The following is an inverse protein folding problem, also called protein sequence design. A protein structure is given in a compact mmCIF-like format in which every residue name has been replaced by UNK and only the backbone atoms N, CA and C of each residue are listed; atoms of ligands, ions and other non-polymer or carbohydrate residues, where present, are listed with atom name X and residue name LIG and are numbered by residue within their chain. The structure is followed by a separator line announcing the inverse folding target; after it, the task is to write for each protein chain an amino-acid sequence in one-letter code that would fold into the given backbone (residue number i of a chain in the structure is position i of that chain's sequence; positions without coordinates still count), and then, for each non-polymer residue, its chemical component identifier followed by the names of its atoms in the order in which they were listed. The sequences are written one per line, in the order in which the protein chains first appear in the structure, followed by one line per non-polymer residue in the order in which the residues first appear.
data_IF_755605564179
#
_entry.id   IF_755605564179
#
_cell.length_a   1.000
_cell.length_b   1.000
_cell.length_c   1.000
_cell.angle_alpha   90.00
_cell.angle_beta   90.00
_cell.angle_gamma   90.00
#
_symmetry.space_group_name_H-M   'P 1'
#
loop_
_entity.id
_entity.type
_entity.pdbx_description
1 polymer ?
#
# COMPACT_ATOMS: atom_id res chain seq x y z
N UNK A 1 17.51 35.48 -37.02
CA UNK A 1 16.46 33.73 -36.45
C UNK A 1 17.75 33.46 -35.71
N UNK A 2 17.44 33.71 -34.30
CA UNK A 2 18.93 33.47 -33.71
C UNK A 2 18.56 32.13 -32.97
N UNK A 3 19.58 31.30 -33.16
CA UNK A 3 19.37 29.71 -32.08
C UNK A 3 19.18 29.98 -30.79
N UNK A 4 18.61 29.16 -30.32
CA UNK A 4 17.95 29.27 -28.82
C UNK A 4 19.45 27.82 -28.67
N UNK A 5 20.41 27.71 -28.62
CA UNK A 5 20.84 26.91 -27.95
C UNK A 5 21.34 27.48 -26.18
N UNK A 6 20.69 26.96 -25.23
CA UNK A 6 20.46 27.85 -24.01
C UNK A 6 20.48 27.04 -23.02
N UNK A 7 21.96 26.62 -22.40
CA UNK A 7 21.97 26.29 -20.84
C UNK A 7 21.06 24.95 -20.12
N UNK A 8 20.56 24.50 -20.34
CA UNK A 8 19.56 23.08 -19.88
C UNK A 8 20.10 22.43 -19.03
N UNK A 9 21.39 21.83 -19.44
CA UNK A 9 22.39 21.28 -18.48
C UNK A 9 22.25 21.86 -17.23
N UNK A 10 22.27 23.70 -17.33
CA UNK A 10 22.99 24.34 -16.12
C UNK A 10 21.91 24.43 -14.99
N UNK A 11 20.14 24.32 -15.82
CA UNK A 11 19.44 24.11 -14.52
C UNK A 11 19.42 23.35 -13.94
N UNK A 12 19.27 22.03 -14.61
CA UNK A 12 19.06 20.79 -13.72
C UNK A 12 20.13 20.35 -12.43
N UNK A 13 21.10 20.49 -13.10
CA UNK A 13 22.58 20.43 -12.41
C UNK A 13 22.55 21.25 -11.48
N UNK A 14 21.84 22.23 -11.20
CA UNK A 14 21.65 22.71 -9.41
C UNK A 14 20.02 22.29 -8.89
N UNK A 15 19.48 21.94 -9.86
CA UNK A 15 18.06 21.42 -9.14
C UNK A 15 18.19 20.34 -8.37
N UNK A 16 18.70 19.09 -8.88
CA UNK A 16 19.08 18.18 -8.10
C UNK A 16 19.95 18.57 -6.40
N UNK A 17 20.57 19.33 -6.33
CA UNK A 17 20.49 20.18 -4.83
C UNK A 17 19.63 19.82 -3.52
N UNK A 18 18.20 20.68 -4.56
CA UNK A 18 17.15 20.84 -3.88
C UNK A 18 16.54 19.44 -3.28
N UNK A 19 17.03 17.95 -4.17
CA UNK A 19 16.87 16.73 -4.02
C UNK A 19 17.22 16.16 -3.31
N UNK A 20 18.56 16.78 -3.38
CA UNK A 20 19.63 15.65 -2.42
C UNK A 20 19.40 15.41 -1.27
N UNK A 21 19.20 14.72 -0.40
CA UNK A 21 18.19 14.31 1.28
C UNK A 21 19.40 14.50 2.08
N UNK A 22 20.59 15.24 1.73
CA UNK A 22 21.85 15.35 3.05
C UNK A 22 22.20 16.71 2.28
N UNK A 23 23.10 17.39 3.85
CA UNK A 23 23.72 18.59 4.12
C UNK A 23 24.82 18.36 2.49
N UNK A 24 26.03 17.52 2.47
CA UNK A 24 26.86 17.43 1.46
C UNK A 24 27.06 16.17 0.61
N UNK A 25 27.47 15.84 -0.33
CA UNK A 25 27.38 14.88 -1.31
C UNK A 25 28.76 14.02 -0.71
N UNK A 26 28.31 13.09 -0.80
CA UNK A 26 29.87 12.31 -0.64
C UNK A 26 30.94 12.11 -2.00
N UNK A 27 32.01 12.30 -1.75
CA UNK A 27 32.86 12.19 -2.95
C UNK A 27 32.52 11.34 -3.92
N UNK A 28 32.85 12.17 -5.16
CA UNK A 28 31.88 11.25 -6.67
C UNK A 28 30.18 11.21 -6.60
N UNK A 29 29.73 11.17 -5.47
CA UNK A 29 28.22 11.32 -5.41
C UNK A 29 27.73 13.17 -6.69
N UNK A 30 27.94 13.90 -6.59
CA UNK A 30 27.77 14.95 -7.22
C UNK A 30 27.58 14.68 -9.09
N UNK A 31 28.92 14.43 -9.15
CA UNK A 31 29.53 14.57 -10.24
C UNK A 31 29.04 12.79 -11.07
N UNK A 32 28.61 12.15 -10.35
CA UNK A 32 27.48 10.99 -10.58
C UNK A 32 25.88 11.27 -10.43
N UNK A 33 25.69 12.23 -9.87
CA UNK A 33 24.27 12.66 -10.15
C UNK A 33 24.53 13.85 -11.62
N UNK A 34 24.86 14.74 -11.74
CA UNK A 34 25.41 15.32 -12.71
C UNK A 34 25.58 14.50 -14.10
N UNK A 35 26.46 13.77 -14.34
CA UNK A 35 26.18 12.15 -15.06
C UNK A 35 25.30 11.37 -15.69
N UNK A 36 24.31 11.43 -14.74
CA UNK A 36 23.15 10.54 -14.44
C UNK A 36 22.25 11.68 -15.11
N UNK A 37 21.69 12.97 -15.05
CA UNK A 37 21.38 13.82 -15.47
C UNK A 37 21.48 14.14 -16.79
N UNK A 38 22.65 14.28 -17.59
CA UNK A 38 23.06 14.47 -18.28
C UNK A 38 22.56 13.39 -19.41
N UNK A 39 22.95 12.29 -18.97
CA UNK A 39 23.11 10.86 -20.13
C UNK A 39 20.81 10.61 -19.79
N UNK A 40 20.33 10.83 -19.08
CA UNK A 40 19.13 10.70 -19.09
C UNK A 40 18.46 11.61 -20.08
N UNK A 41 18.73 13.09 -20.04
CA UNK A 41 18.48 14.25 -20.54
C UNK A 41 18.69 14.39 -22.42
N UNK A 42 20.08 13.09 -22.60
CA UNK A 42 19.87 12.59 -23.61
C UNK A 42 19.62 11.54 -24.29
N UNK A 43 18.18 10.70 -23.47
CA UNK A 43 17.94 9.61 -23.83
C UNK A 43 18.34 8.45 -23.75
N UNK A 44 19.61 8.67 -23.14
CA UNK A 44 20.38 7.36 -23.11
C UNK A 44 20.22 6.49 -21.75
N UNK A 45 20.95 5.49 -22.03
CA UNK A 45 21.37 4.40 -20.59
C UNK A 45 23.07 4.22 -19.90
N UNK A 46 22.76 4.68 -18.35
CA UNK A 46 24.05 4.88 -17.80
C UNK A 46 23.97 3.46 -16.83
N UNK A 47 25.38 3.03 -17.53
CA UNK A 47 25.97 2.18 -16.51
C UNK A 47 26.56 2.24 -15.51
N UNK A 48 26.54 2.36 -14.22
CA UNK A 48 27.48 3.01 -12.89
C UNK A 48 28.03 1.78 -12.27
N UNK A 49 29.55 1.51 -12.26
CA UNK A 49 30.25 0.94 -10.97
C UNK A 49 30.49 2.20 -9.85
N UNK A 50 30.26 1.17 -9.14
CA UNK A 50 30.53 1.87 -7.54
C UNK A 50 30.61 1.21 -6.29
N UNK A 51 31.75 1.39 -5.41
CA UNK A 51 32.18 0.60 -4.14
C UNK A 51 30.35 0.14 -2.99
N UNK A 52 30.33 -0.68 -2.74
CA UNK A 52 29.36 -0.73 -2.20
C UNK A 52 29.13 0.28 -0.62
N UNK A 53 27.85 0.84 -0.44
CA UNK A 53 27.87 1.90 0.38
C UNK A 53 27.91 3.49 -0.20
N UNK A 54 28.69 3.82 -1.40
CA UNK A 54 29.01 4.83 -2.17
C UNK A 54 27.37 5.45 -2.33
N UNK A 55 26.54 5.30 -1.70
CA UNK A 55 25.07 5.82 -2.14
C UNK A 55 24.70 6.07 -3.68
N UNK A 56 25.03 4.76 -4.24
CA UNK A 56 24.81 4.72 -5.70
C UNK A 56 23.20 4.83 -5.93
N UNK A 57 22.52 4.63 -5.20
CA UNK A 57 20.80 4.78 -4.48
C UNK A 57 20.49 5.75 -4.67
N UNK A 58 21.05 6.74 -3.97
CA UNK A 58 21.19 8.23 -3.41
C UNK A 58 21.66 9.31 -4.67
N UNK A 59 22.26 8.45 -5.70
CA UNK A 59 22.49 9.23 -6.91
C UNK A 59 21.53 9.02 -7.86
N UNK A 60 20.73 7.96 -7.97
CA UNK A 60 20.24 7.67 -8.96
C UNK A 60 18.69 8.22 -8.64
N UNK A 61 18.10 7.87 -7.43
CA UNK A 61 17.00 8.54 -6.67
C UNK A 61 17.11 10.17 -7.08
N UNK A 62 18.09 10.52 -6.58
CA UNK A 62 18.21 11.89 -6.90
C UNK A 62 17.94 12.42 -8.44
N UNK A 63 18.76 11.96 -9.19
CA UNK A 63 18.98 12.22 -10.81
C UNK A 63 17.41 11.97 -11.15
N UNK A 64 16.88 10.95 -10.92
CA UNK A 64 15.70 10.23 -11.35
C UNK A 64 14.35 11.46 -10.91
N UNK A 65 14.09 11.40 -9.73
CA UNK A 65 13.39 12.44 -8.98
C UNK A 65 14.12 13.86 -9.53
N UNK A 66 14.97 14.51 -9.92
CA UNK A 66 14.87 15.46 -10.34
C UNK A 66 14.63 15.85 -11.68
N UNK A 67 14.80 14.81 -12.30
CA UNK A 67 14.11 14.88 -13.78
C UNK A 67 12.38 14.83 -13.92
N UNK A 68 11.54 14.03 -13.10
CA UNK A 68 10.76 14.38 -12.94
C UNK A 68 9.92 15.56 -12.21
N UNK A 69 10.30 16.49 -11.02
CA UNK A 69 10.43 17.56 -10.82
C UNK A 69 10.54 18.18 -11.78
N UNK A 70 11.05 18.20 -13.07
CA UNK A 70 11.96 19.24 -13.73
C UNK A 70 10.25 19.60 -14.85
N UNK A 71 9.86 20.02 -15.03
CA UNK A 71 8.26 20.93 -15.77
C UNK A 71 9.39 20.80 -17.42
N UNK A 72 10.46 20.75 -17.81
CA UNK A 72 11.02 20.53 -19.00
C UNK A 72 11.31 19.03 -19.52
N UNK A 73 11.16 18.29 -18.72
CA UNK A 73 10.86 16.47 -19.05
C UNK A 73 10.09 15.90 -18.98
N UNK A 74 10.03 15.05 -19.92
CA UNK A 74 8.41 14.68 -20.09
C UNK A 74 8.52 13.26 -19.34
N UNK A 75 9.40 12.71 -18.17
CA UNK A 75 9.35 12.17 -17.72
C UNK A 75 8.55 12.42 -15.65
N UNK A 76 8.04 11.91 -15.41
CA UNK A 76 6.80 11.80 -14.36
C UNK A 76 6.62 10.62 -13.45
N UNK A 77 7.42 9.55 -13.44
CA UNK A 77 8.21 8.39 -12.47
C UNK A 77 8.89 7.95 -12.21
N UNK A 78 9.63 7.81 -11.30
CA UNK A 78 10.63 6.80 -11.07
C UNK A 78 10.68 5.37 -11.12
N UNK A 79 11.06 4.63 -11.89
CA UNK A 79 10.92 3.11 -11.47
C UNK A 79 12.46 2.33 -10.63
N UNK A 80 12.54 1.82 -9.28
CA UNK A 80 13.40 1.51 -9.02
C UNK A 80 13.13 -0.06 -8.84
N UNK A 81 13.64 -1.07 -9.69
CA UNK A 81 13.94 -2.26 -9.46
C UNK A 81 14.85 -3.02 -9.24
N UNK A 82 14.93 -3.89 -7.99
CA UNK A 82 16.25 -4.54 -7.28
C UNK A 82 15.14 -6.24 -6.98
N UNK A 83 16.62 -7.43 -7.02
CA UNK A 83 16.22 -8.50 -6.66
C UNK A 83 16.28 -8.89 -5.30
N UNK A 84 16.89 -7.82 -4.63
CA UNK A 84 16.62 -8.05 -2.68
C UNK A 84 15.94 -7.23 -2.41
N UNK A 85 15.20 -7.93 -0.99
CA UNK A 85 14.23 -7.01 -0.10
C UNK A 85 15.29 -6.22 0.89
N UNK A 86 16.28 -6.59 1.38
CA UNK A 86 17.59 -5.48 2.00
C UNK A 86 17.71 -3.86 1.16
N UNK A 87 17.81 -4.09 -0.40
CA UNK A 87 17.91 -3.24 -1.06
C UNK A 87 17.07 -2.69 -1.04
N UNK A 88 15.70 -3.04 -1.42
CA UNK A 88 14.11 -2.05 -1.52
C UNK A 88 14.35 -1.18 0.14
N UNK A 89 14.77 -1.84 0.87
CA UNK A 89 14.28 -1.17 1.62
C UNK A 89 15.59 0.28 2.06
N UNK A 90 16.44 0.05 1.70
CA UNK A 90 17.33 1.01 1.18
C UNK A 90 16.59 2.11 0.33
N UNK A 91 16.04 1.64 -0.65
CA UNK A 91 15.49 2.62 -1.53
C UNK A 91 14.04 3.52 -0.96
N UNK A 92 13.63 2.50 -0.32
CA UNK A 92 12.61 3.03 0.76
C UNK A 92 13.10 4.55 1.63
N UNK A 93 14.14 3.92 2.25
CA UNK A 93 14.61 4.82 3.50
C UNK A 93 15.42 5.90 2.82
N UNK A 94 15.70 6.01 1.34
CA UNK A 94 16.35 7.50 0.93
C UNK A 94 15.84 8.05 -0.03
N UNK A 95 14.59 7.42 -0.14
CA UNK A 95 13.50 8.41 -0.82
C UNK A 95 12.30 8.49 0.10
N UNK A 96 12.12 8.41 1.54
CA UNK A 96 11.87 9.38 2.85
C UNK A 96 12.36 9.75 3.15
N UNK A 97 14.05 10.13 3.09
CA UNK A 97 14.91 11.18 3.76
C UNK A 97 14.99 12.44 2.41
N UNK A 98 14.58 12.13 1.14
CA UNK A 98 14.59 13.09 0.53
C UNK A 98 13.19 14.16 0.62
N UNK A 99 12.04 13.37 0.85
CA UNK A 99 10.61 13.66 1.47
C UNK A 99 10.99 14.21 2.82
N UNK A 100 12.02 13.95 3.51
CA UNK A 100 11.87 14.78 5.08
C UNK A 100 13.28 15.76 4.52
N UNK A 101 13.83 15.86 3.81
CA UNK A 101 14.92 16.91 3.41
C UNK A 101 14.04 18.28 2.44
N UNK A 102 12.62 17.90 1.63
CA UNK A 102 12.02 18.59 1.03
C UNK A 102 11.36 20.00 2.10
N UNK A 103 11.50 20.81 1.04
CA UNK A 103 11.18 22.51 2.19
C UNK A 103 9.72 22.29 2.42
N UNK A 104 8.61 22.78 3.37
CA UNK A 104 7.56 22.62 3.18
C UNK A 104 6.73 23.29 1.96
N UNK A 105 6.83 23.75 0.48
CA UNK A 105 5.96 23.95 -0.19
C UNK A 105 6.75 23.06 -1.71
N UNK A 106 7.67 22.23 -1.44
CA UNK A 106 7.93 21.64 -2.13
C UNK A 106 7.24 19.95 -2.07
N UNK A 107 6.58 19.68 -3.41
CA UNK A 107 5.99 18.54 -3.35
C UNK A 107 7.06 17.05 -3.06
N UNK A 108 6.60 16.54 -1.91
CA UNK A 108 6.58 15.02 -1.40
C UNK A 108 6.52 14.14 -3.38
N UNK A 109 7.50 13.14 -2.92
CA UNK A 109 7.61 12.34 -4.14
C UNK A 109 6.85 10.79 -3.03
N UNK A 110 5.34 10.86 -3.88
CA UNK A 110 4.35 9.67 -3.31
C UNK A 110 5.13 8.37 -4.05
N UNK A 111 4.69 7.48 -2.98
CA UNK A 111 6.14 6.17 -3.40
C UNK A 111 4.91 4.94 -3.31
N UNK A 112 5.25 4.04 -4.11
CA UNK A 112 4.61 2.92 -4.05
C UNK A 112 5.13 1.46 -3.59
N UNK A 113 5.15 0.96 -2.86
CA UNK A 113 5.81 -0.24 -2.36
C UNK A 113 5.51 -1.25 -3.11
N UNK A 114 6.19 -2.01 -3.88
CA UNK A 114 5.09 -3.63 -4.55
C UNK A 114 6.55 -4.47 -3.75
N UNK A 115 5.66 -5.02 -2.71
CA UNK A 115 6.04 -6.55 -1.97
C UNK A 115 5.35 -7.76 -2.45
N UNK A 116 6.08 -8.76 -1.79
CA UNK A 116 5.16 -10.50 -1.88
C UNK A 116 3.80 -10.08 -1.53
N UNK A 117 2.96 -11.21 -1.32
CA UNK A 117 1.62 -11.16 -0.82
C UNK A 117 2.28 -11.03 1.02
N UNK A 118 2.96 -11.93 1.51
CA UNK A 118 3.60 -12.15 2.83
C UNK A 118 3.56 -10.99 3.61
N UNK A 119 4.64 -9.95 2.50
CA UNK A 119 4.73 -8.74 3.53
C UNK A 119 3.24 -7.64 3.05
N UNK A 120 1.96 -7.69 2.97
CA UNK A 120 1.51 -7.33 2.43
C UNK A 120 0.25 -7.48 3.94
N UNK A 121 0.13 -9.09 3.54
CA UNK A 121 -1.16 -9.03 4.46
C UNK A 121 -0.47 -9.38 6.24
N UNK A 122 -1.68 -8.78 6.97
CA UNK A 122 -1.12 -9.00 8.72
C UNK A 122 -0.52 -10.13 8.89
N UNK A 123 -1.64 -11.22 9.00
CA UNK A 123 -1.42 -12.53 9.80
C UNK A 123 -0.10 -13.48 9.07
N UNK A 124 -0.38 -13.30 7.63
CA UNK A 124 0.79 -13.94 7.13
C UNK A 124 2.22 -13.50 7.17
N UNK A 125 2.48 -12.02 7.74
CA UNK A 125 3.51 -11.42 7.89
C UNK A 125 4.15 -11.77 9.12
N UNK A 126 3.32 -11.89 9.85
CA UNK A 126 3.53 -12.96 11.41
C UNK A 126 2.89 -14.13 11.39
N UNK A 127 3.05 -15.09 10.52
CA UNK A 127 3.78 -16.28 10.20
C UNK A 127 2.38 -16.53 11.38
N UNK A 128 1.08 -16.56 11.10
CA UNK A 128 0.07 -17.02 12.38
C UNK A 128 -0.93 -17.95 11.37
N UNK A 129 -0.78 -17.54 10.05
CA UNK A 129 -1.46 -18.63 9.30
C UNK A 129 -0.50 -19.55 9.01
N UNK A 130 -0.95 -20.53 9.61
CA UNK A 130 -0.18 -22.38 9.17
C UNK A 130 -0.40 -22.34 7.52
N UNK A 131 -0.14 -22.96 6.98
CA UNK A 131 0.11 -24.15 5.68
C UNK A 131 0.48 -22.90 4.74
N UNK A 132 0.84 -23.51 3.25
CA UNK A 132 1.22 -22.62 2.08
C UNK A 132 0.42 -20.98 1.84
N UNK A 133 1.20 -20.56 1.49
CA UNK A 133 0.78 -18.58 1.74
C UNK A 133 -0.29 -18.21 0.80
N UNK A 134 0.21 -19.36 -0.34
CA UNK A 134 -1.40 -18.48 -1.16
C UNK A 134 -2.93 -19.35 -0.90
N UNK A 135 -2.33 -20.56 -0.70
CA UNK A 135 -3.92 -21.21 0.00
C UNK A 135 -4.37 -20.65 1.66
N UNK A 136 -4.00 -20.67 2.25
CA UNK A 136 -4.02 -19.56 3.62
C UNK A 136 -4.95 -18.27 3.26
N UNK A 137 -4.50 -17.77 2.26
CA UNK A 137 -5.07 -16.62 1.72
C UNK A 137 -6.07 -16.66 0.87
N UNK A 138 -6.19 -17.48 -0.02
CA UNK A 138 -7.60 -17.95 -0.69
C UNK A 138 -8.65 -18.09 -0.04
N UNK A 139 -8.10 -19.18 1.36
CA UNK A 139 -9.23 -19.31 2.28
C UNK A 139 -10.23 -18.47 2.99
N UNK A 140 -8.81 -17.62 3.53
CA UNK A 140 -9.31 -16.49 4.43
C UNK A 140 -10.58 -15.06 3.40
N UNK A 141 -9.77 -15.46 2.07
CA UNK A 141 -10.47 -14.46 1.26
C UNK A 141 -12.36 -14.87 0.38
N UNK A 142 -11.92 -16.05 0.56
CA UNK A 142 -12.82 -16.66 -0.03
C UNK A 142 -14.20 -16.55 1.23
N UNK A 143 -13.57 -17.09 2.25
CA UNK A 143 -14.94 -16.73 3.53
C UNK A 143 -15.15 -15.74 3.51
N UNK A 144 -14.59 -14.18 3.93
CA UNK A 144 -14.72 -12.95 3.89
C UNK A 144 -15.52 -12.57 3.03
N UNK A 145 -15.59 -12.96 1.51
CA UNK A 145 -16.30 -12.41 0.48
C UNK A 145 -17.86 -13.82 0.82
N UNK A 146 -17.71 -14.60 0.95
CA UNK A 146 -19.24 -15.65 1.26
C UNK A 146 -20.08 -15.07 2.07
N UNK A 147 -18.92 -14.31 3.16
CA UNK A 147 -19.61 -13.92 4.44
C UNK A 147 -20.31 -12.52 4.44
N UNK A 148 -19.55 -11.44 3.41
CA UNK A 148 -20.48 -10.22 3.15
C UNK A 148 -20.84 -10.28 1.74
N UNK A 149 -21.58 -11.36 1.26
CA UNK A 149 -22.41 -11.38 -0.19
C UNK A 149 -23.33 -11.58 0.39
N UNK A 150 -24.62 -10.78 0.20
CA UNK A 150 -25.74 -11.35 0.83
C UNK A 150 -26.28 -12.55 -0.14
N UNK A 151 -25.97 -12.85 -1.58
CA UNK A 151 -26.33 -13.72 -2.19
C UNK A 151 -25.41 -15.31 -1.64
N UNK A 152 -24.96 -15.14 -1.36
CA UNK A 152 -23.88 -16.23 -0.52
C UNK A 152 -24.83 -17.19 0.39
N UNK A 153 -25.94 -16.80 0.97
CA UNK A 153 -26.60 -17.94 1.95
C UNK A 153 -26.25 -17.69 3.60
N UNK A 154 -24.73 -17.71 3.40
CA UNK A 154 -24.29 -17.03 5.02
C UNK A 154 -25.25 -15.99 5.81
N UNK A 155 -25.72 -15.96 6.76
CA UNK A 155 -26.19 -15.66 7.28
C UNK A 155 -25.81 -15.04 8.67
N UNK A 156 -25.61 -12.97 8.81
CA UNK A 156 -25.17 -12.82 9.93
C UNK A 156 -26.02 -12.75 11.02
N UNK A 157 -25.18 -13.13 12.28
CA UNK A 157 -26.19 -13.30 13.57
C UNK A 157 -26.79 -12.09 13.86
N UNK A 158 -28.29 -12.87 14.60
CA UNK A 158 -29.17 -11.68 14.96
C UNK A 158 -28.44 -10.79 15.85
N UNK A 159 -27.94 -11.45 17.24
CA UNK A 159 -27.39 -10.58 18.28
C UNK A 159 -26.32 -9.57 18.01
N UNK A 160 -25.50 -10.01 16.93
CA UNK A 160 -24.78 -9.24 16.10
C UNK A 160 -25.15 -7.97 15.64
N UNK A 161 -26.07 -8.45 14.52
CA UNK A 161 -26.62 -7.04 13.78
C UNK A 161 -27.37 -6.30 14.46
N UNK A 162 -28.04 -6.31 15.56
CA UNK A 162 -29.06 -5.97 16.40
C UNK A 162 -28.18 -4.81 17.10
N UNK A 163 -26.93 -5.46 17.45
CA UNK A 163 -25.96 -4.63 18.08
C UNK A 163 -25.00 -3.53 17.40
N UNK A 164 -24.68 -4.30 16.35
CA UNK A 164 -23.34 -3.59 15.56
C UNK A 164 -23.67 -2.97 14.09
N UNK A 165 -25.32 -3.08 14.06
CA UNK A 165 -25.56 -2.83 12.31
C UNK A 165 -25.60 -1.35 12.04
N UNK A 166 -25.08 -0.18 11.75
CA UNK A 166 -25.08 0.56 10.99
C UNK A 166 -26.51 1.31 11.03
N UNK A 167 -26.77 2.37 11.19
CA UNK A 167 -28.33 3.14 11.10
C UNK A 167 -28.87 3.49 10.19
N UNK A 168 -28.21 2.38 8.35
CA UNK A 168 -28.14 2.54 7.57
C UNK A 168 -29.55 1.58 6.89
N UNK A 169 -30.24 2.08 6.27
CA UNK A 169 -31.46 1.46 5.27
C UNK A 169 -30.77 0.51 4.69
N UNK A 170 -31.12 -0.68 5.11
CA UNK A 170 -30.37 -2.21 4.62
C UNK A 170 -30.91 -2.30 3.10
N UNK A 171 -32.12 -1.88 2.60
CA UNK A 171 -32.67 -1.29 1.38
C UNK A 171 -32.57 -0.20 0.56
N UNK A 172 -32.03 0.55 1.16
CA UNK A 172 -31.12 1.60 0.44
C UNK A 172 -30.50 1.49 -0.72
N UNK A 173 -30.52 1.94 -1.93
CA UNK A 173 -30.17 1.70 -3.23
C UNK A 173 -28.92 1.54 -3.19
N UNK A 174 -27.72 0.72 -3.50
CA UNK A 174 -26.73 0.44 -3.59
C UNK A 174 -26.48 1.56 -4.37
N UNK A 175 -25.23 2.64 -4.93
CA UNK A 175 -24.47 3.12 -5.68
C UNK A 175 -23.91 2.01 -6.75
N UNK A 176 -24.40 1.62 -7.88
CA UNK A 176 -23.95 0.97 -8.76
C UNK A 176 -22.78 -0.27 -8.73
N UNK A 177 -22.06 0.08 -7.74
CA UNK A 177 -20.60 0.11 -7.29
C UNK A 177 -20.56 -0.85 -5.77
N UNK A 178 -21.69 -0.42 -5.10
CA UNK A 178 -21.55 -0.73 -3.60
C UNK A 178 -22.73 -2.46 -3.67
N UNK A 179 -22.74 -3.13 -3.96
CA UNK A 179 -23.48 -4.05 -3.90
C UNK A 179 -24.36 -5.00 -2.59
N UNK A 180 -24.48 -3.69 -1.42
CA UNK A 180 -24.85 -4.42 -0.44
C UNK A 180 -24.41 -4.65 1.06
N UNK A 181 -22.45 -4.90 0.13
CA UNK A 181 -21.37 -5.25 1.07
C UNK A 181 -21.19 -3.82 1.75
N UNK A 182 -21.37 -2.91 2.11
CA UNK A 182 -20.98 -1.87 3.03
C UNK A 182 -21.86 -2.51 4.38
N UNK A 183 -22.82 -2.06 4.36
CA UNK A 183 -23.42 -2.83 5.68
C UNK A 183 -22.87 -3.88 6.59
N UNK A 184 -23.12 -4.77 5.78
CA UNK A 184 -22.45 -6.18 6.56
C UNK A 184 -21.09 -5.99 6.87
N UNK A 185 -20.36 -5.21 6.09
CA UNK A 185 -18.89 -5.56 6.47
C UNK A 185 -18.72 -4.78 7.43
N UNK A 186 -19.50 -3.44 7.89
CA UNK A 186 -19.41 -2.08 9.14
C UNK A 186 -20.37 -3.07 10.32
N UNK A 187 -21.03 -3.86 9.86
CA UNK A 187 -21.25 -5.25 10.59
C UNK A 187 -21.10 -5.69 11.38
N UNK A 188 -19.82 -6.83 10.76
CA UNK A 188 -18.83 -7.38 11.21
C UNK A 188 -17.38 -6.54 11.50
N UNK A 189 -17.30 -5.63 11.24
CA UNK A 189 -16.09 -4.53 11.21
C UNK A 189 -16.51 -4.32 13.17
N UNK A 190 -17.38 -3.56 12.96
CA UNK A 190 -17.44 -3.37 14.77
C UNK A 190 -18.12 -4.25 15.58
N UNK A 191 -18.20 -5.68 15.12
CA UNK A 191 -18.65 -6.41 16.13
C UNK A 191 -16.99 -7.48 16.32
N UNK A 192 -16.23 -7.39 14.97
CA UNK A 192 -14.64 -8.12 15.33
C UNK A 192 -14.66 -7.20 16.45
N UNK A 193 -14.14 -5.77 15.76
CA UNK A 193 -13.46 -4.47 17.01
C UNK A 193 -13.65 -4.63 18.34
N UNK A 194 -15.31 -4.82 18.14
CA UNK A 194 -15.77 -4.65 19.58
C UNK A 194 -15.41 -5.95 20.62
N UNK A 195 -15.59 -6.90 20.23
CA UNK A 195 -15.50 -8.44 20.56
C UNK A 195 -14.03 -8.98 20.70
N UNK A 196 -13.35 -8.29 19.83
CA UNK A 196 -11.67 -8.78 19.63
C UNK A 196 -11.33 -9.40 20.58
N UNK A 197 -10.95 -11.03 20.50
CA UNK A 197 -10.60 -11.87 21.53
C UNK A 197 -9.17 -11.92 21.74
N UNK A 198 -8.30 -11.88 23.08
CA UNK A 198 -6.85 -11.63 23.66
C UNK A 198 -6.00 -10.47 23.04
N UNK A 199 -5.05 -10.52 22.82
CA UNK A 199 -3.76 -9.72 22.64
C UNK A 199 -4.19 -9.19 21.06
N UNK A 200 -3.89 -7.80 20.96
CA UNK A 200 -3.79 -7.47 19.82
C UNK A 200 -2.62 -8.36 18.64
N UNK A 201 -2.58 -8.61 17.38
CA UNK A 201 -1.59 -8.68 16.32
C UNK A 201 -1.21 -7.29 16.47
N UNK A 202 0.64 -7.48 16.55
CA UNK A 202 1.42 -6.51 16.44
C UNK A 202 2.18 -6.27 15.13
N UNK A 203 1.75 -6.17 14.48
CA UNK A 203 2.83 -6.23 12.97
C UNK A 203 3.28 -4.76 12.10
N UNK A 204 4.28 -4.82 11.56
CA UNK A 204 5.38 -3.86 11.53
C UNK A 204 5.27 -2.56 12.33
N UNK A 205 5.52 -3.03 13.52
CA UNK A 205 5.71 -1.88 14.75
C UNK A 205 4.34 -1.24 15.22
N UNK A 206 3.13 -1.62 14.58
CA UNK A 206 1.81 -1.47 14.97
C UNK A 206 0.79 -2.48 15.89
N UNK A 207 0.10 -2.21 16.54
CA UNK A 207 -0.61 -3.05 17.22
C UNK A 207 -2.34 -3.15 16.01
N UNK A 208 -2.76 -3.95 15.44
CA UNK A 208 -4.12 -3.66 15.22
C UNK A 208 -5.20 -3.78 16.01
N UNK A 209 -6.15 -3.37 15.28
CA UNK A 209 -7.86 -3.49 16.47
C UNK A 209 -7.90 -5.38 16.45
N UNK A 210 -7.39 -6.24 16.09
CA UNK A 210 -7.89 -7.80 15.93
C UNK A 210 -6.70 -8.31 16.47
N UNK A 211 -7.30 -9.62 17.03
CA UNK A 211 -6.55 -10.26 18.06
C UNK A 211 -5.12 -11.20 16.84
N UNK A 212 -3.91 -11.78 17.53
CA UNK A 212 -3.26 -12.70 17.20
C UNK A 212 -4.01 -14.28 16.12
N UNK A 213 -5.05 -14.72 16.73
CA UNK A 213 -5.66 -15.55 15.97
C UNK A 213 -6.82 -14.90 14.98
N UNK A 214 -6.82 -15.21 13.64
CA UNK A 214 -7.86 -15.19 12.72
C UNK A 214 -9.16 -15.30 13.43
N UNK A 215 -10.15 -14.58 13.68
CA UNK A 215 -11.36 -14.83 14.06
C UNK A 215 -12.04 -15.97 12.75
N UNK A 216 -12.74 -16.51 13.32
CA UNK A 216 -13.81 -17.54 12.59
C UNK A 216 -15.49 -16.97 12.19
N UNK A 217 -15.76 -17.92 11.29
CA UNK A 217 -17.10 -17.48 10.94
C UNK A 217 -18.31 -17.19 11.77
N UNK A 218 -18.37 -18.38 12.98
CA UNK A 218 -19.01 -18.37 14.12
C UNK A 218 -19.07 -17.76 15.04
N UNK A 219 -17.99 -16.47 15.09
CA UNK A 219 -17.89 -15.60 15.60
C UNK A 219 -18.83 -14.44 15.31
N UNK A 220 -19.63 -14.31 13.77
CA UNK A 220 -20.27 -12.82 13.36
C UNK A 220 -21.47 -13.41 12.40
N UNK A 221 -21.48 -14.80 12.19
CA UNK A 221 -22.48 -15.86 11.55
C UNK A 221 -22.43 -17.02 11.63
N UNK A 222 -23.77 -17.30 11.51
CA UNK A 222 -23.72 -19.21 10.95
C UNK A 222 -24.55 -19.15 9.72
N UNK A 223 -24.56 -20.92 9.47
CA UNK A 223 -24.71 -21.11 8.21
C UNK A 223 -26.59 -21.32 8.26
N UNK A 224 -27.17 -20.57 7.02
CA UNK A 224 -28.56 -20.81 6.97
C UNK A 224 -28.54 -22.37 6.94
N UNK A 225 -29.57 -22.89 7.36
CA UNK A 225 -29.86 -24.00 7.18
C UNK A 225 -30.48 -24.11 4.73
N UNK A 226 -30.30 -22.95 4.73
CA UNK A 226 -31.26 -22.96 2.91
C UNK A 226 -30.39 -23.27 2.19
N UNK A 227 -29.02 -23.34 2.39
CA UNK A 227 -27.97 -23.27 1.21
C UNK A 227 -27.01 -23.81 1.84
N UNK A 228 -26.55 -24.67 0.79
CA UNK A 228 -25.25 -25.54 0.89
C UNK A 228 -23.94 -24.86 0.23
N UNK A 229 -23.89 -23.80 1.45
CA UNK A 229 -22.47 -22.85 1.39
C UNK A 229 -21.63 -23.64 1.35
N UNK A 230 -20.40 -23.60 0.96
CA UNK A 230 -19.06 -24.36 1.14
C UNK A 230 -18.42 -24.15 2.39
N UNK A 231 -18.91 -23.35 3.37
CA UNK A 231 -17.91 -22.70 4.02
C UNK A 231 -18.00 -23.50 5.52
N UNK A 232 -17.23 -23.55 6.86
CA UNK A 232 -17.98 -24.24 7.81
C UNK A 232 -17.70 -22.85 9.19
N UNK A 233 -18.69 -23.07 9.83
CA UNK A 233 -18.44 -21.72 11.14
C UNK A 233 -17.17 -21.46 11.94
N UNK A 234 -16.24 -23.05 12.13
CA UNK A 234 -14.81 -22.94 12.40
C UNK A 234 -13.69 -22.55 10.93
N UNK A 235 -14.28 -22.06 10.05
CA UNK A 235 -13.42 -21.22 9.45
C UNK A 235 -13.13 -20.28 9.61
N UNK A 236 -11.60 -19.80 8.92
CA UNK A 236 -11.26 -18.60 9.48
C UNK A 236 -11.56 -17.32 8.38
N UNK A 237 -11.70 -16.13 9.01
CA UNK A 237 -12.26 -14.85 7.66
C UNK A 237 -10.87 -13.94 8.22
N UNK A 238 -10.71 -12.85 7.04
CA UNK A 238 -9.81 -11.88 7.03
C UNK A 238 -10.46 -10.76 7.12
N UNK A 239 -10.24 -10.22 8.79
CA UNK A 239 -11.09 -8.89 8.93
C UNK A 239 -10.13 -7.71 8.44
N UNK A 240 -8.82 -8.00 7.97
CA UNK A 240 -8.42 -6.98 7.43
C UNK A 240 -9.05 -6.53 5.82
N UNK A 241 -9.48 -8.01 5.20
CA UNK A 241 -10.45 -7.43 4.10
C UNK A 241 -12.12 -6.80 4.71
N UNK A 242 -12.27 -7.53 5.60
CA UNK A 242 -13.86 -6.79 6.52
C UNK A 242 -13.66 -5.22 6.60
N UNK A 243 -12.40 -4.95 7.20
CA UNK A 243 -11.69 -3.41 7.05
C UNK A 243 -11.88 -2.57 5.86
N UNK A 244 -11.54 -3.05 4.84
CA UNK A 244 -11.01 -2.79 3.80
C UNK A 244 -12.43 -2.15 2.83
N UNK A 245 -14.11 -3.46 2.67
CA UNK A 245 -14.85 -2.53 2.38
C UNK A 245 -15.30 -2.12 3.12
N UNK A 246 -15.71 -1.93 5.22
CA UNK A 246 -15.93 -1.05 5.90
C UNK A 246 -15.84 0.37 5.07
N UNK A 247 -14.35 0.35 5.07
CA UNK A 247 -13.47 1.57 4.42
C UNK A 247 -13.69 2.28 3.62
N UNK A 248 -13.65 1.32 2.38
CA UNK A 248 -14.49 1.93 1.06
C UNK A 248 -15.53 2.06 1.23
N UNK A 249 -16.41 1.55 1.65
CA UNK A 249 -18.33 2.54 1.87
C UNK A 249 -18.18 3.12 2.93
N UNK A 250 -16.95 3.54 3.23
CA UNK A 250 -17.02 5.26 4.39
C UNK A 250 -16.03 6.19 3.36
N UNK A 251 -15.30 5.82 2.18
CA UNK A 251 -14.35 6.31 1.49
C UNK A 251 -14.37 5.64 0.62
N UNK A 252 -14.97 6.30 -0.15
CA UNK A 252 -14.57 5.50 -1.65
C UNK A 252 -13.05 6.10 -2.61
N UNK A 253 -12.34 5.12 -2.17
CA UNK A 253 -11.01 5.49 -2.44
C UNK A 253 -10.89 5.38 -4.33
N UNK A 254 -11.21 6.15 -4.77
CA UNK A 254 -10.84 6.10 -6.32
C UNK A 254 -9.20 6.55 -6.05
N UNK A 255 -9.21 6.12 -7.39
CA UNK A 255 -7.76 6.61 -8.05
C UNK A 255 -7.47 8.03 -8.23
N UNK A 256 -8.36 9.04 -7.94
CA UNK A 256 -8.85 10.12 -8.65
C UNK A 256 -8.57 11.35 -7.10
N UNK A 257 -8.66 10.90 -6.01
CA UNK A 257 -7.69 11.86 -5.07
C UNK A 257 -6.76 11.58 -4.44
N UNK A 258 -5.89 11.25 -5.13
CA UNK A 258 -4.13 11.22 -5.06
C UNK A 258 -3.77 12.47 -5.81
N UNK A 259 -4.33 13.49 -5.43
CA UNK A 259 -3.43 14.76 -5.54
C UNK A 259 -2.49 15.22 -4.68
#
# INVERSE_FOLDING_TARGET
MTTADGDDSGRSGRLWETVFPFDEPYEGQATGIEHALDVVGDGGYLAMEGACGTGKTAIALTAGLTMVRDDATPLSRVLAVTPVKTQLAQFVEEARAINRASGPHEPTAPGIELVGKPDLHPYLREDVCGGEVDESLDDLRETTRALLDPESGVELRSDVVDRFAPDVDPNASPDEDDRGWGWRASTVFNALTATAPGTPLETAGVATPFGREPPTLGDVAYLSNQTGAPVDESDHLDPFLVGHYHHAAAYPVGFGDGE
#
